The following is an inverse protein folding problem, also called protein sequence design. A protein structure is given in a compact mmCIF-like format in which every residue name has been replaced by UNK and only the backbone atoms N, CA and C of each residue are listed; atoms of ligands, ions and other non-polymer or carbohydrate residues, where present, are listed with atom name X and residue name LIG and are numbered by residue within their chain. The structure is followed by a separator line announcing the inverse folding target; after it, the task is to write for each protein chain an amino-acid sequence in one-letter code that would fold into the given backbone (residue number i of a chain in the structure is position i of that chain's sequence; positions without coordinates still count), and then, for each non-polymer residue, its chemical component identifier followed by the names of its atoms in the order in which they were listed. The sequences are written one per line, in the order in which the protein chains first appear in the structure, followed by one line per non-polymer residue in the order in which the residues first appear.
data_IF_735571868370
#
_entry.id   IF_735571868370
#
_cell.length_a   1.000
_cell.length_b   1.000
_cell.length_c   1.000
_cell.angle_alpha   90.00
_cell.angle_beta   90.00
_cell.angle_gamma   90.00
#
_symmetry.space_group_name_H-M   'P 1'
#
loop_
_entity.id
_entity.type
_entity.pdbx_description
1 polymer ?
#
# COMPACT_ATOMS: atom_id res chain seq x y z
N UNK A 1 -12.19 -1.70 21.78
CA UNK A 1 -12.66 -1.33 20.74
C UNK A 1 -11.53 -1.83 20.05
N UNK A 2 -11.88 -2.27 18.89
CA UNK A 2 -10.93 -2.54 17.80
C UNK A 2 -10.34 -1.72 17.00
N UNK A 3 -8.66 -1.67 17.34
CA UNK A 3 -7.86 -1.48 16.53
C UNK A 3 -7.86 -1.60 15.23
N UNK A 4 -8.78 -1.01 14.41
CA UNK A 4 -8.18 -1.60 12.82
C UNK A 4 -7.44 -1.10 12.00
N UNK A 5 -6.28 -1.77 11.98
CA UNK A 5 -5.19 -1.83 11.10
C UNK A 5 -4.33 -0.55 10.46
N UNK A 6 -3.97 0.12 11.55
CA UNK A 6 -3.32 1.44 11.04
C UNK A 6 -1.71 0.44 11.04
N UNK A 7 -1.65 0.56 9.83
CA UNK A 7 -0.25 0.09 8.49
C UNK A 7 1.16 0.27 9.85
N UNK A 8 1.34 -0.74 10.26
CA UNK A 8 2.97 -0.97 10.73
C UNK A 8 3.75 -0.24 10.13
N UNK A 9 4.42 1.18 10.90
CA UNK A 9 5.82 1.57 10.49
C UNK A 9 6.62 0.72 9.91
N UNK A 10 6.83 0.78 8.37
CA UNK A 10 8.06 0.12 7.67
C UNK A 10 8.92 0.37 8.32
N UNK A 11 10.37 -0.83 8.02
CA UNK A 11 11.55 -0.14 8.54
C UNK A 11 12.42 1.26 8.57
N UNK A 12 11.65 1.72 7.11
CA UNK A 12 12.37 2.96 6.81
C UNK A 12 11.26 4.10 7.73
N UNK A 13 10.86 4.04 8.52
CA UNK A 13 10.05 4.78 9.41
C UNK A 13 8.69 5.35 8.86
N UNK A 14 8.17 4.69 7.33
CA UNK A 14 6.78 5.25 6.50
C UNK A 14 5.88 4.56 7.05
N UNK A 15 4.82 4.89 6.58
CA UNK A 15 3.22 4.20 7.15
C UNK A 15 2.72 4.27 5.07
N UNK A 16 3.00 3.23 4.58
CA UNK A 16 2.65 2.88 3.41
C UNK A 16 0.98 2.51 3.20
N UNK A 17 0.54 3.12 1.94
CA UNK A 17 -0.99 2.75 2.15
C UNK A 17 -1.04 2.17 0.72
N UNK A 18 -2.39 1.74 0.71
CA UNK A 18 -2.48 1.07 -0.86
C UNK A 18 -4.23 1.70 -0.80
N UNK A 19 -3.84 2.21 -2.39
CA UNK A 19 -5.29 2.74 -3.12
C UNK A 19 -5.93 1.98 -4.80
N UNK A 20 -7.02 1.13 -5.10
CA UNK A 20 -7.05 0.61 -5.94
C UNK A 20 -7.30 1.76 -6.64
N UNK A 21 -6.69 1.60 -7.84
CA UNK A 21 -7.59 2.26 -8.94
C UNK A 21 -7.76 1.30 -10.61
N UNK A 22 -9.33 1.47 -10.53
CA UNK A 22 -8.97 0.42 -11.55
C UNK A 22 -8.90 -0.81 -11.69
N UNK A 23 -7.82 -1.20 -12.94
CA UNK A 23 -7.00 -2.56 -12.94
C UNK A 23 -5.73 -2.32 -11.86
N UNK A 24 -5.44 -1.59 -11.35
CA UNK A 24 -4.40 -1.45 -10.55
C UNK A 24 -4.31 -1.00 -9.01
N UNK A 25 -2.82 -1.48 -8.34
CA UNK A 25 -3.07 -0.76 -7.00
C UNK A 25 -1.69 0.24 -6.75
N UNK A 26 -2.03 1.20 -6.06
CA UNK A 26 -1.21 2.27 -5.84
C UNK A 26 -0.77 2.11 -4.33
N UNK A 27 0.60 1.57 -4.29
CA UNK A 27 0.90 2.13 -2.97
C UNK A 27 1.82 3.28 -2.34
N UNK A 28 1.55 4.23 -1.74
CA UNK A 28 1.97 5.45 -1.36
C UNK A 28 2.00 5.70 -0.23
N UNK A 29 2.54 6.60 0.46
CA UNK A 29 2.68 7.49 1.83
C UNK A 29 2.68 8.92 1.66
N UNK A 30 1.99 9.24 2.64
CA UNK A 30 2.02 11.06 3.01
C UNK A 30 3.15 11.31 4.15
N UNK A 31 3.45 12.35 3.09
CA UNK A 31 4.52 12.90 4.22
C UNK A 31 4.21 14.41 4.57
N UNK A 32 3.86 14.85 5.62
CA UNK A 32 3.46 16.52 5.68
C UNK A 32 2.15 17.06 4.58
N UNK A 33 2.41 16.82 3.75
CA UNK A 33 1.24 17.62 2.60
C UNK A 33 1.60 17.02 0.93
N UNK A 34 2.59 16.40 1.07
CA UNK A 34 2.58 15.60 -0.27
C UNK A 34 2.56 13.89 -0.06
N UNK A 35 1.94 13.92 -1.20
CA UNK A 35 1.82 12.31 -1.36
C UNK A 35 3.13 11.49 -2.59
N UNK A 36 3.11 10.38 -1.79
CA UNK A 36 4.52 9.58 -2.64
C UNK A 36 4.20 8.41 -3.14
N UNK A 37 3.99 8.24 -4.23
CA UNK A 37 3.85 6.90 -4.85
C UNK A 37 5.49 5.90 -5.07
N UNK A 38 5.28 5.01 -4.09
CA UNK A 38 5.92 4.04 -4.23
C UNK A 38 6.24 3.09 -5.60
N UNK A 39 5.06 2.38 -6.25
CA UNK A 39 4.85 1.38 -6.89
C UNK A 39 3.59 1.41 -7.34
N UNK A 40 3.17 1.47 -8.71
CA UNK A 40 1.89 1.14 -9.30
C UNK A 40 2.43 -0.62 -10.03
N UNK A 41 1.33 -1.21 -9.23
CA UNK A 41 1.22 -2.46 -9.79
C UNK A 41 -0.42 -2.80 -10.42
N UNK A 42 -0.31 -4.03 -11.64
CA UNK A 42 -1.71 -4.21 -12.00
C UNK A 42 -2.14 -4.71 -11.62
N UNK A 43 -3.36 -5.21 -11.61
CA UNK A 43 -4.16 -5.88 -10.65
C UNK A 43 -4.77 -7.18 -11.56
N UNK A 44 -4.60 -7.22 -12.55
CA UNK A 44 -4.50 -8.44 -13.25
C UNK A 44 -3.20 -9.31 -13.37
N UNK A 45 -1.87 -9.11 -12.67
CA UNK A 45 -1.31 -9.50 -11.76
C UNK A 45 -1.98 -10.45 -10.50
N UNK A 46 -1.85 -11.71 -10.29
CA UNK A 46 -2.25 -12.20 -9.50
C UNK A 46 -1.66 -12.22 -8.16
N UNK A 47 -1.74 -10.92 -7.74
CA UNK A 47 -1.52 -11.12 -6.50
C UNK A 47 -1.56 -11.54 -5.04
N UNK A 48 -2.43 -12.48 -5.02
CA UNK A 48 -2.66 -13.40 -4.01
C UNK A 48 -1.93 -14.27 -3.97
N UNK A 49 -1.34 -14.93 -5.22
CA UNK A 49 -0.01 -15.58 -5.59
C UNK A 49 1.21 -15.29 -4.83
N UNK A 50 1.13 -13.65 -4.69
CA UNK A 50 2.68 -13.57 -3.90
C UNK A 50 2.95 -13.25 -3.03
N UNK A 51 1.78 -12.85 -2.01
CA UNK A 51 1.75 -13.29 -0.63
C UNK A 51 1.13 -14.25 0.91
N UNK A 52 1.45 -15.46 -0.71
CA UNK A 52 0.68 -16.95 -0.02
C UNK A 52 2.04 -17.61 -0.37
N UNK A 53 2.86 -18.10 0.75
CA UNK A 53 3.81 -18.82 0.37
C UNK A 53 3.91 -19.45 1.95
#
# INVERSE_FOLDING_TARGET
MSSRGYGELTDDGKRYRYMPIENYLAFYYIDKYEVYVSRILNSKQNWAKLFNK
#
